data_IF_197926179011
#
_entry.id   IF_197926179011
#
_cell.length_a   1.000
_cell.length_b   1.000
_cell.length_c   1.000
_cell.angle_alpha   90.00
_cell.angle_beta   90.00
_cell.angle_gamma   90.00
#
_symmetry.space_group_name_H-M   'P 1'
#
loop_
_entity.id
_entity.type
_entity.pdbx_description
1 polymer ?
#
# COMPACT_ATOMS: atom_id res chain seq x y z
N UNK A 1 -23.52 -62.17 -67.59
CA UNK A 1 -22.81 -61.46 -67.79
C UNK A 1 -23.50 -59.82 -66.85
N UNK A 2 -22.26 -59.51 -65.75
CA UNK A 2 -22.48 -57.95 -64.89
C UNK A 2 -23.20 -58.43 -63.52
N UNK A 3 -21.65 -59.22 -63.13
CA UNK A 3 -22.33 -59.20 -61.48
C UNK A 3 -21.57 -58.16 -60.71
N UNK A 4 -22.51 -57.54 -59.48
CA UNK A 4 -21.96 -56.44 -58.10
C UNK A 4 -22.70 -57.06 -57.37
N UNK A 5 -22.53 -57.77 -56.67
CA UNK A 5 -21.61 -57.27 -54.82
C UNK A 5 -22.42 -56.89 -54.02
N UNK A 6 -23.10 -57.19 -53.14
CA UNK A 6 -23.70 -57.42 -51.39
C UNK A 6 -22.51 -57.47 -50.45
N UNK A 7 -21.79 -56.53 -50.32
CA UNK A 7 -20.96 -56.11 -49.35
C UNK A 7 -21.40 -56.12 -47.82
N UNK A 8 -22.05 -56.85 -47.19
CA UNK A 8 -21.34 -57.53 -45.82
C UNK A 8 -21.64 -56.26 -44.52
N UNK A 9 -22.35 -56.54 -43.54
CA UNK A 9 -22.29 -56.11 -42.44
C UNK A 9 -21.45 -56.32 -41.45
N UNK A 10 -20.92 -55.35 -40.67
CA UNK A 10 -20.65 -55.63 -39.00
C UNK A 10 -19.62 -55.98 -39.05
N UNK A 11 -18.35 -55.05 -37.96
CA UNK A 11 -17.85 -55.74 -36.83
C UNK A 11 -16.93 -54.49 -36.36
N UNK A 12 -16.43 -54.32 -34.94
CA UNK A 12 -16.56 -53.30 -34.24
C UNK A 12 -15.08 -53.04 -33.48
N UNK A 13 -14.14 -52.23 -33.41
CA UNK A 13 -14.63 -52.21 -31.77
C UNK A 13 -14.64 -50.33 -31.26
N UNK A 14 -14.54 -50.12 -30.23
CA UNK A 14 -14.26 -48.81 -29.65
C UNK A 14 -13.39 -48.09 -29.46
N UNK A 15 -13.22 -46.86 -29.45
CA UNK A 15 -11.98 -46.30 -29.56
C UNK A 15 -12.35 -44.82 -28.60
N UNK A 16 -11.74 -44.78 -27.33
CA UNK A 16 -11.15 -43.91 -26.31
C UNK A 16 -12.16 -42.26 -26.29
N UNK A 17 -12.17 -42.12 -25.12
CA UNK A 17 -12.83 -41.01 -24.38
C UNK A 17 -11.70 -39.68 -24.68
N UNK A 18 -12.34 -38.75 -26.09
CA UNK A 18 -11.44 -37.35 -26.28
C UNK A 18 -11.61 -36.55 -24.75
N UNK A 19 -10.79 -37.21 -23.58
CA UNK A 19 -10.74 -36.06 -22.87
C UNK A 19 -9.91 -35.08 -23.39
N UNK A 20 -10.80 -33.81 -23.42
CA UNK A 20 -10.45 -32.35 -23.57
C UNK A 20 -9.17 -32.30 -22.74
N UNK A 21 -8.03 -31.74 -23.67
CA UNK A 21 -7.08 -30.84 -22.80
C UNK A 21 -7.38 -29.82 -21.75
N UNK A 22 -7.74 -30.16 -20.53
CA UNK A 22 -8.20 -29.06 -19.53
C UNK A 22 -7.19 -28.30 -19.51
N UNK A 23 -7.21 -27.12 -20.45
CA UNK A 23 -6.05 -26.01 -20.32
C UNK A 23 -5.98 -25.89 -18.63
N UNK A 24 -4.79 -25.76 -18.25
CA UNK A 24 -4.49 -25.88 -17.08
C UNK A 24 -4.93 -24.12 -16.96
N UNK A 25 -6.08 -24.12 -15.37
CA UNK A 25 -6.59 -22.25 -14.97
C UNK A 25 -5.61 -21.42 -15.06
N UNK A 26 -5.94 -20.94 -15.47
CA UNK A 26 -5.40 -18.78 -15.57
C UNK A 26 -4.44 -18.64 -14.13
N UNK A 27 -3.33 -18.95 -14.52
CA UNK A 27 -2.67 -18.28 -13.51
C UNK A 27 -3.56 -16.74 -12.92
N UNK A 28 -3.85 -16.88 -11.69
CA UNK A 28 -4.49 -15.87 -10.81
C UNK A 28 -3.23 -15.64 -10.46
N UNK A 29 -2.35 -14.09 -11.27
CA UNK A 29 -1.64 -13.51 -11.10
C UNK A 29 -2.18 -12.93 -9.87
N UNK A 30 -1.91 -12.80 -8.46
CA UNK A 30 -2.37 -12.02 -7.53
C UNK A 30 -1.23 -10.70 -7.95
N UNK A 31 -2.41 -9.54 -8.15
CA UNK A 31 -1.51 -8.43 -8.77
C UNK A 31 -1.39 -7.91 -7.39
N UNK A 32 0.40 -8.24 -7.05
CA UNK A 32 0.54 -7.25 -5.73
C UNK A 32 0.37 -6.07 -5.73
N UNK A 33 -0.66 -5.10 -5.72
CA UNK A 33 -0.70 -4.09 -5.43
C UNK A 33 0.33 -3.47 -4.73
N UNK A 34 1.37 -2.87 -5.61
CA UNK A 34 2.62 -2.27 -5.06
C UNK A 34 1.66 -1.16 -3.34
N UNK A 35 2.67 -1.38 -2.46
CA UNK A 35 2.26 -0.58 -1.08
C UNK A 35 2.87 0.76 -1.65
N UNK A 36 2.24 1.95 -1.48
CA UNK A 36 2.28 3.34 -1.95
C UNK A 36 1.72 4.08 -0.88
N UNK A 37 2.45 5.49 -0.77
CA UNK A 37 1.98 6.54 0.12
C UNK A 37 1.40 7.22 -1.26
N UNK A 38 0.40 8.05 -1.30
CA UNK A 38 -0.54 8.63 -2.40
C UNK A 38 -0.88 10.03 -1.62
N UNK A 39 -0.68 10.26 -0.27
CA UNK A 39 -0.47 11.37 0.03
C UNK A 39 -0.05 11.95 1.67
N UNK A 40 0.35 12.80 1.89
CA UNK A 40 0.79 13.28 3.11
C UNK A 40 -0.06 14.62 3.75
N UNK A 41 -0.74 14.33 4.50
CA UNK A 41 -2.17 15.67 4.96
C UNK A 41 -1.48 15.91 6.68
N UNK A 42 -1.59 17.32 6.64
CA UNK A 42 -1.82 17.99 8.36
C UNK A 42 -2.49 18.46 8.40
N UNK A 43 -3.12 18.43 9.81
CA UNK A 43 -4.14 19.16 10.27
C UNK A 43 -3.81 19.67 11.65
N UNK A 44 -3.96 20.18 12.46
CA UNK A 44 -3.74 20.85 13.40
C UNK A 44 -4.52 22.15 14.34
N UNK A 45 -4.29 21.60 15.47
CA UNK A 45 -5.06 23.10 16.86
C UNK A 45 -3.91 23.81 17.41
N UNK A 46 -4.68 24.34 18.36
CA UNK A 46 -3.39 24.65 19.56
C UNK A 46 -2.10 23.94 20.39
N UNK A 47 -2.89 22.28 20.04
CA UNK A 47 -2.53 21.43 21.42
C UNK A 47 -1.55 20.25 20.18
N UNK A 48 -2.35 20.04 19.55
CA UNK A 48 -2.31 18.88 18.91
C UNK A 48 -1.99 19.11 17.28
N UNK A 49 -0.94 18.43 16.64
CA UNK A 49 -0.99 18.26 15.24
C UNK A 49 -1.01 16.92 14.81
N UNK A 50 -2.03 16.39 13.92
CA UNK A 50 -2.22 15.19 13.48
C UNK A 50 -1.54 15.42 11.86
N UNK A 51 -0.61 14.21 11.68
CA UNK A 51 -0.09 13.90 10.54
C UNK A 51 -0.83 13.11 9.41
N UNK A 52 -1.62 12.64 8.79
CA UNK A 52 -2.50 11.80 7.79
C UNK A 52 -1.24 11.13 6.92
N UNK A 53 -1.23 9.71 6.60
CA UNK A 53 -0.82 9.04 5.59
C UNK A 53 -1.78 8.33 4.76
N UNK A 54 -1.88 9.11 3.91
CA UNK A 54 -2.64 8.22 2.54
C UNK A 54 -1.97 7.47 1.96
N UNK A 55 -2.44 5.57 2.51
CA UNK A 55 -1.70 4.46 2.04
C UNK A 55 -2.63 3.84 0.70
N UNK A 56 -1.82 2.72 0.04
CA UNK A 56 -2.63 1.95 -1.45
C UNK A 56 -3.11 0.71 -0.20
N UNK A 57 -2.64 0.43 1.11
CA UNK A 57 -3.11 -0.75 2.06
C UNK A 57 -2.70 -0.45 3.32
N UNK A 58 -4.15 -0.96 3.89
CA UNK A 58 -3.77 0.01 5.81
C UNK A 58 -2.23 -0.90 6.10
N UNK A 59 -2.03 -0.35 6.79
CA UNK A 59 -0.82 -0.52 7.68
C UNK A 59 -0.01 0.52 8.64
N UNK A 60 0.46 -0.41 9.57
CA UNK A 60 1.08 0.48 10.51
C UNK A 60 2.55 0.91 10.11
N UNK A 61 2.89 2.10 10.23
CA UNK A 61 4.24 2.91 9.98
C UNK A 61 4.96 2.77 10.94
N UNK A 62 6.32 2.53 11.41
CA UNK A 62 7.16 2.30 12.24
C UNK A 62 7.44 4.17 12.35
N UNK A 63 7.49 4.41 13.62
CA UNK A 63 7.42 6.10 14.16
C UNK A 63 8.59 6.17 15.17
N UNK A 64 9.54 6.71 15.03
CA UNK A 64 11.00 7.49 16.03
C UNK A 64 10.42 8.60 16.38
N UNK A 65 10.92 9.07 17.18
CA UNK A 65 10.64 10.04 18.26
C UNK A 65 12.13 10.32 18.18
N UNK A 66 12.72 11.75 18.58
CA UNK A 66 14.32 11.97 19.16
C UNK A 66 13.52 13.25 19.95
N UNK A 67 13.33 13.06 21.30
CA UNK A 67 12.77 14.29 21.89
C UNK A 67 13.45 15.34 22.28
N UNK A 68 15.07 14.80 22.06
CA UNK A 68 16.12 15.57 22.41
C UNK A 68 15.89 16.97 21.01
N UNK A 69 15.84 16.21 20.06
CA UNK A 69 15.64 17.02 18.60
C UNK A 69 14.05 17.71 18.04
N UNK A 70 13.30 17.41 18.61
CA UNK A 70 11.79 17.34 18.64
C UNK A 70 11.71 16.82 16.91
N UNK A 71 12.03 15.39 16.65
CA UNK A 71 12.07 15.26 15.25
C UNK A 71 11.52 14.14 15.01
N UNK A 72 10.54 13.74 14.07
CA UNK A 72 9.43 12.51 13.97
C UNK A 72 10.60 11.83 12.77
N UNK A 73 10.94 10.53 12.73
CA UNK A 73 10.84 9.85 11.78
C UNK A 73 9.84 8.66 11.71
N UNK A 74 9.38 8.99 10.20
CA UNK A 74 8.38 8.04 9.52
C UNK A 74 8.77 7.25 8.70
N UNK A 75 8.86 5.87 8.80
CA UNK A 75 9.36 4.73 7.65
C UNK A 75 7.84 4.29 6.96
N UNK A 76 8.09 5.27 6.21
CA UNK A 76 7.29 4.74 4.86
C UNK A 76 7.60 3.60 3.95
N UNK A 77 6.37 3.14 2.96
CA UNK A 77 7.02 1.94 2.16
C UNK A 77 7.44 2.23 0.52
N UNK A 78 8.83 1.31 0.34
CA UNK A 78 9.58 2.51 -1.01
C UNK A 78 8.62 3.22 -1.76
N UNK A 79 8.48 4.50 -1.93
CA UNK A 79 7.89 5.18 -2.63
C UNK A 79 8.81 6.06 -3.49
N UNK A 80 8.06 6.49 -4.89
CA UNK A 80 8.82 7.51 -5.61
C UNK A 80 8.51 9.32 -4.91
N UNK A 81 9.22 9.49 -4.36
CA UNK A 81 8.57 10.62 -3.30
C UNK A 81 7.91 11.74 -4.29
N UNK A 82 8.25 12.21 -5.61
CA UNK A 82 7.78 12.66 -6.60
C UNK A 82 6.40 13.09 -7.01
N UNK A 83 5.99 11.35 -6.77
CA UNK A 83 4.12 11.19 -7.08
C UNK A 83 3.45 12.13 -5.72
N UNK A 84 4.24 11.43 -4.50
CA UNK A 84 2.79 12.16 -3.13
C UNK A 84 2.70 13.12 -3.21
N UNK A 85 1.37 13.45 -3.10
CA UNK A 85 0.96 14.99 -2.88
C UNK A 85 1.43 15.43 -1.28
N UNK A 86 1.93 16.51 -1.29
CA UNK A 86 2.03 16.86 -0.02
C UNK A 86 1.09 18.24 0.19
N UNK A 87 0.25 18.26 1.41
CA UNK A 87 0.09 19.36 2.28
C UNK A 87 0.60 20.93 2.29
N UNK A 88 1.01 21.68 1.50
CA UNK A 88 1.49 22.97 1.55
C UNK A 88 1.92 23.74 3.11
N UNK A 89 0.62 23.34 4.07
CA UNK A 89 0.50 23.99 5.49
C UNK A 89 1.83 23.31 6.22
N UNK A 90 2.65 22.04 5.42
CA UNK A 90 3.42 21.12 6.29
C UNK A 90 4.73 21.97 6.47
N UNK A 91 4.89 22.72 5.61
CA UNK A 91 5.85 23.51 5.65
C UNK A 91 6.13 24.61 6.51
N UNK A 92 4.65 25.56 6.91
CA UNK A 92 4.07 26.63 7.80
C UNK A 92 4.47 25.88 8.82
N UNK A 93 4.37 24.71 9.35
CA UNK A 93 4.00 23.69 10.85
C UNK A 93 4.60 23.11 11.46
N UNK A 94 5.85 22.25 10.39
CA UNK A 94 6.87 22.18 10.65
C UNK A 94 8.07 22.88 10.50
N UNK A 95 8.92 23.13 11.66
CA UNK A 95 10.17 23.36 11.31
C UNK A 95 10.82 23.46 9.98
N UNK A 96 10.90 22.13 9.74
CA UNK A 96 11.55 21.55 8.51
C UNK A 96 10.87 20.35 8.49
N UNK A 97 11.02 19.67 7.06
CA UNK A 97 10.96 18.25 6.46
C UNK A 97 11.75 17.89 5.64
N UNK A 98 12.42 16.52 5.85
CA UNK A 98 13.32 16.04 4.72
C UNK A 98 13.06 14.89 4.98
N UNK A 99 13.19 14.38 3.11
CA UNK A 99 13.15 12.56 2.85
C UNK A 99 14.01 12.04 2.67
N UNK A 100 14.41 10.99 2.99
CA UNK A 100 15.54 9.83 3.06
C UNK A 100 15.19 8.77 2.38
N UNK A 101 15.53 9.00 1.09
CA UNK A 101 15.28 7.70 -0.18
C UNK A 101 16.49 6.70 -0.40
N UNK A 102 17.05 6.70 0.74
CA UNK A 102 18.57 6.31 0.33
C UNK A 102 18.33 4.39 0.76
N UNK A 103 18.05 4.39 2.08
CA UNK A 103 17.29 2.76 1.97
C UNK A 103 16.89 2.07 0.82
N UNK A 104 17.05 1.07 0.38
CA UNK A 104 16.87 -0.27 -0.77
C UNK A 104 15.22 -0.54 -0.06
N UNK A 105 14.61 0.15 0.64
CA UNK A 105 13.26 -1.10 1.14
C UNK A 105 12.48 -0.19 1.76
N UNK A 106 12.72 1.14 1.73
CA UNK A 106 12.06 1.96 2.65
C UNK A 106 12.48 3.93 2.15
N UNK A 107 11.40 4.85 2.26
CA UNK A 107 11.27 5.61 2.58
C UNK A 107 10.92 6.49 3.42
N UNK A 108 12.66 7.42 4.71
CA UNK A 108 12.39 7.80 5.48
C UNK A 108 11.53 9.48 5.51
N UNK A 109 10.34 9.86 6.25
CA UNK A 109 9.80 10.91 6.27
C UNK A 109 10.47 11.50 7.24
N UNK A 110 10.93 12.55 7.51
CA UNK A 110 12.01 13.31 8.48
C UNK A 110 11.03 14.56 9.02
N UNK A 111 10.40 14.91 10.33
CA UNK A 111 9.72 15.91 10.46
C UNK A 111 10.25 17.00 11.71
N UNK A 112 11.20 17.53 11.96
CA UNK A 112 11.63 18.55 12.82
C UNK A 112 10.42 19.69 13.40
N UNK A 113 9.74 19.55 14.27
CA UNK A 113 9.32 20.62 15.08
C UNK A 113 9.53 21.97 15.75
N UNK A 114 9.03 23.11 15.59
CA UNK A 114 9.99 23.72 16.77
C UNK A 114 9.33 24.02 17.93
N UNK A 115 8.19 22.91 18.37
CA UNK A 115 7.36 23.14 19.59
C UNK A 115 8.24 21.87 20.11
N UNK A 116 7.57 21.91 21.51
CA UNK A 116 8.17 20.45 22.35
C UNK A 116 6.58 19.66 22.07
N UNK A 117 6.52 18.74 21.25
CA UNK A 117 5.40 18.07 21.04
C UNK A 117 6.34 16.60 21.29
N UNK A 118 5.27 15.45 21.69
CA UNK A 118 5.23 14.13 21.73
C UNK A 118 4.06 13.47 20.84
N UNK A 119 4.50 11.92 20.75
CA UNK A 119 3.80 10.86 19.81
C UNK A 119 2.33 10.85 20.94
N UNK A 120 1.45 11.39 21.11
CA UNK A 120 0.19 11.02 21.67
C UNK A 120 -0.55 9.47 21.25
N UNK A 121 -0.66 9.34 20.08
CA UNK A 121 -1.40 8.27 19.10
C UNK A 121 -1.02 8.02 17.98
N UNK A 122 -1.09 7.22 17.79
CA UNK A 122 -1.29 6.43 16.28
C UNK A 122 -1.79 5.33 15.86
N UNK A 123 -2.75 5.68 14.64
CA UNK A 123 -4.11 4.97 14.70
C UNK A 123 -3.82 4.65 12.79
N UNK A 124 -4.92 3.84 12.03
CA UNK A 124 -5.05 3.08 11.06
C UNK A 124 -5.93 3.49 10.71
N UNK A 125 -6.69 4.25 10.10
CA UNK A 125 -8.00 4.15 9.52
C UNK A 125 -8.64 3.56 8.49
N UNK A 126 -8.99 2.46 8.06
CA UNK A 126 -9.30 1.77 7.06
C UNK A 126 -11.39 1.70 6.72
N UNK A 127 -11.63 2.77 6.36
CA UNK A 127 -13.16 2.79 5.99
C UNK A 127 -13.15 2.40 4.27
N UNK A 128 -14.54 1.23 4.46
CA UNK A 128 -14.57 0.94 2.96
C UNK A 128 -14.95 2.18 1.76
N UNK A 129 -14.75 2.00 1.15
CA UNK A 129 -14.78 2.75 -0.18
C UNK A 129 -13.25 4.67 -0.60
N UNK A 130 -12.80 4.39 1.08
CA UNK A 130 -12.14 5.31 0.66
C UNK A 130 -10.46 4.46 0.89
N UNK A 131 -9.06 5.52 0.73
CA UNK A 131 -7.61 4.91 0.88
C UNK A 131 -7.76 4.87 1.94
N UNK A 132 -7.18 3.56 2.50
CA UNK A 132 -6.14 3.36 4.04
C UNK A 132 -5.80 4.64 4.41
N UNK A 133 -5.72 5.41 5.98
CA UNK A 133 -5.22 6.25 6.49
C UNK A 133 -4.10 6.15 7.15
N UNK A 134 -2.58 5.96 7.54
CA UNK A 134 -2.47 6.32 9.05
C UNK A 134 -2.16 6.87 9.78
N UNK A 135 -3.13 7.81 10.76
CA UNK A 135 -2.67 8.59 11.67
C UNK A 135 -1.69 9.10 12.73
N UNK A 136 -0.59 9.77 13.00
CA UNK A 136 0.03 10.15 13.85
C UNK A 136 -0.47 11.59 14.61
N UNK A 137 -0.77 11.57 15.66
CA UNK A 137 -0.80 12.65 16.75
C UNK A 137 -0.08 13.34 17.62
N UNK A 138 0.48 14.24 17.38
CA UNK A 138 1.39 14.87 18.23
C UNK A 138 0.70 16.00 19.40
N UNK A 139 1.38 16.14 20.07
CA UNK A 139 1.04 16.94 21.62
C UNK A 139 1.84 17.48 22.27
N UNK A 140 1.36 18.43 23.30
CA UNK A 140 2.11 18.71 24.59
C UNK A 140 1.58 17.47 25.62
N UNK A 141 2.16 16.59 26.10
CA UNK A 141 1.64 16.28 27.99
C UNK A 141 1.30 16.86 28.78
N UNK A 142 -0.01 17.59 28.49
CA UNK A 142 -0.20 18.15 29.93
C UNK A 142 -0.14 17.26 30.96
N UNK A 143 0.66 18.04 31.98
CA UNK A 143 1.46 17.46 33.41
C UNK A 143 0.11 18.16 34.59
#
# INVERSE_FOLDING_TARGET
MKQTDLTISADAPPQAEQEEPKLPSKFVQKRTIPQTVKRVDLDYDDQTIKIAITLSQPERLKVVENERTHQFSIQLPKVNWQTVDIDPELEQIASSYFVDQSHPKWTTLVISMDRDLTILKREVINNPGQNPLFVLYLGQIQG
#
